data_IF_242413033044
#
_entry.id   IF_242413033044
#
_cell.length_a   1.000
_cell.length_b   1.000
_cell.length_c   1.000
_cell.angle_alpha   90.00
_cell.angle_beta   90.00
_cell.angle_gamma   90.00
#
_symmetry.space_group_name_H-M   'P 1'
#
loop_
_entity.id
_entity.type
_entity.pdbx_description
1 polymer ?
#
# COMPACT_ATOMS: atom_id res chain seq x y z
N UNK A 1 5.57 19.30 -2.76
CA UNK A 1 4.31 19.08 -2.46
C UNK A 1 4.06 19.99 -1.16
N UNK A 2 2.95 20.52 -0.83
CA UNK A 2 2.04 20.92 0.18
C UNK A 2 2.70 19.55 1.40
N UNK A 3 2.87 19.83 2.41
CA UNK A 3 3.61 18.40 3.11
C UNK A 3 2.00 18.08 3.54
N UNK A 4 1.16 18.62 4.03
CA UNK A 4 -0.36 18.16 4.34
C UNK A 4 -1.07 17.12 3.33
N UNK A 5 -0.92 17.62 1.86
CA UNK A 5 -1.11 16.91 0.76
C UNK A 5 -0.21 15.89 0.40
N UNK A 6 0.80 15.72 0.66
CA UNK A 6 1.72 14.38 0.48
C UNK A 6 1.31 13.33 1.76
N UNK A 7 0.75 14.04 3.21
CA UNK A 7 0.04 12.99 4.05
C UNK A 7 -0.78 12.12 3.86
N UNK A 8 -1.73 13.15 3.36
CA UNK A 8 -3.45 12.32 2.74
C UNK A 8 -2.97 11.51 1.61
N UNK A 9 -2.14 11.87 0.53
CA UNK A 9 -2.32 11.27 -0.45
C UNK A 9 -1.61 9.88 0.06
N UNK A 10 -0.47 9.66 0.57
CA UNK A 10 0.45 8.88 1.56
C UNK A 10 -0.71 7.89 2.80
N UNK A 11 -1.39 8.46 3.21
CA UNK A 11 -2.72 7.80 4.24
C UNK A 11 -3.58 6.97 3.51
N UNK A 12 -4.32 7.76 2.67
CA UNK A 12 -5.17 7.00 1.55
C UNK A 12 -4.46 5.70 0.94
N UNK A 13 -3.45 5.49 -0.02
CA UNK A 13 -2.57 4.89 -0.43
C UNK A 13 -2.42 3.68 0.26
N UNK A 14 -1.51 3.89 1.47
CA UNK A 14 -0.97 3.38 2.30
C UNK A 14 -2.40 2.58 3.21
N UNK A 15 -3.52 3.25 3.38
CA UNK A 15 -4.66 2.18 3.77
C UNK A 15 -5.51 1.38 3.15
N UNK A 16 -5.35 1.48 1.48
CA UNK A 16 -6.11 1.16 0.46
C UNK A 16 -5.03 -0.25 0.25
N UNK A 17 -3.89 -0.20 0.18
CA UNK A 17 -2.88 -0.96 -0.01
C UNK A 17 -2.64 -1.97 1.06
N UNK A 18 -2.19 -1.27 2.71
CA UNK A 18 -2.70 -2.73 3.44
C UNK A 18 -4.16 -3.28 3.44
N UNK A 19 -5.05 -2.83 3.29
CA UNK A 19 -6.31 -3.80 3.35
C UNK A 19 -6.08 -5.05 1.86
N UNK A 20 -5.67 -4.77 1.05
CA UNK A 20 -5.77 -4.87 -0.07
C UNK A 20 -5.14 -6.13 -0.40
N UNK A 21 -3.71 -6.15 0.27
CA UNK A 21 -2.31 -6.62 0.56
C UNK A 21 -2.63 -8.03 1.98
N UNK A 22 -3.51 -7.54 2.71
CA UNK A 22 -4.31 -8.28 3.97
C UNK A 22 -4.97 -9.06 3.47
N UNK A 23 -5.97 -8.62 2.87
CA UNK A 23 -6.61 -9.83 1.91
C UNK A 23 -5.81 -10.63 0.89
N UNK A 24 -5.02 -9.67 -0.08
CA UNK A 24 -4.42 -11.22 -0.64
C UNK A 24 -3.62 -12.48 -0.23
N UNK A 25 -2.97 -11.61 1.01
CA UNK A 25 -1.79 -12.57 1.82
C UNK A 25 -2.86 -13.72 2.49
N UNK A 26 -4.15 -13.28 3.52
CA UNK A 26 -5.20 -14.27 3.97
C UNK A 26 -5.47 -15.35 2.61
N UNK A 27 -5.91 -14.87 1.51
CA UNK A 27 -6.58 -15.34 0.65
C UNK A 27 -6.00 -16.33 0.37
N UNK A 28 -4.38 -16.20 -0.20
CA UNK A 28 -3.62 -16.83 -0.32
C UNK A 28 -2.89 -17.88 0.60
N UNK A 29 -2.85 -17.57 2.29
CA UNK A 29 -2.45 -18.30 2.85
C UNK A 29 -3.57 -19.94 3.08
N UNK A 30 -4.81 -19.39 2.73
CA UNK A 30 -5.99 -20.37 3.61
C UNK A 30 -6.13 -21.26 2.31
N UNK A 31 -6.13 -20.76 0.96
CA UNK A 31 -5.97 -21.54 -0.71
C UNK A 31 -4.67 -22.78 -0.31
N UNK A 32 -3.38 -21.77 -0.56
CA UNK A 32 -2.36 -22.62 -0.87
C UNK A 32 -1.91 -23.69 0.33
N UNK A 33 -1.96 -22.69 1.72
CA UNK A 33 -1.05 -23.50 3.30
C UNK A 33 -2.23 -23.86 4.12
N UNK A 34 -3.87 -23.98 3.56
CA UNK A 34 -4.89 -24.10 4.69
C UNK A 34 -4.98 -23.56 6.20
N UNK A 35 -4.15 -22.53 6.01
CA UNK A 35 -3.77 -21.31 7.03
C UNK A 35 -4.64 -20.19 7.21
N UNK A 36 -5.17 -20.71 8.56
CA UNK A 36 -6.40 -19.19 8.47
C UNK A 36 -5.46 -17.87 8.80
N UNK A 37 -3.91 -17.29 8.06
CA UNK A 37 -3.31 -16.04 8.91
C UNK A 37 -3.43 -15.09 7.97
N UNK A 38 -3.50 -13.93 8.30
CA UNK A 38 -3.03 -12.73 7.54
C UNK A 38 -1.18 -12.33 8.15
N UNK A 39 -0.45 -12.47 6.31
CA UNK A 39 0.92 -11.73 6.78
C UNK A 39 0.51 -10.24 6.85
N UNK A 40 1.13 -9.85 8.04
CA UNK A 40 0.74 -8.78 8.66
C UNK A 40 2.16 -7.69 8.14
N UNK A 41 2.91 -8.71 8.12
CA UNK A 41 4.43 -8.27 7.52
C UNK A 41 5.15 -7.81 6.29
N UNK A 42 4.26 -8.46 5.43
CA UNK A 42 4.39 -8.29 3.46
C UNK A 42 3.80 -7.08 3.69
N UNK A 43 1.97 -7.15 4.30
CA UNK A 43 1.35 -6.34 4.12
C UNK A 43 1.60 -5.01 4.40
N UNK A 44 1.87 -4.79 5.42
CA UNK A 44 3.26 -3.12 5.66
C UNK A 44 3.78 -2.82 5.20
N UNK A 45 4.60 -3.80 4.66
CA UNK A 45 6.39 -3.31 3.51
C UNK A 45 5.76 -2.59 2.58
N UNK A 46 4.48 -3.61 1.75
CA UNK A 46 4.16 -2.64 1.09
C UNK A 46 3.37 -1.89 0.68
N UNK A 47 2.57 -1.54 2.16
CA UNK A 47 1.81 -0.05 2.29
C UNK A 47 2.56 0.93 2.26
N UNK A 48 3.39 0.42 3.16
CA UNK A 48 4.82 1.82 3.52
C UNK A 48 5.11 1.95 1.83
N UNK A 49 5.46 0.75 1.04
CA UNK A 49 6.50 1.34 0.33
C UNK A 49 5.24 1.94 -0.90
N UNK A 50 4.36 1.51 -1.26
CA UNK A 50 3.43 1.99 -2.59
C UNK A 50 2.92 3.31 -2.06
N UNK A 51 2.23 3.24 -0.30
CA UNK A 51 2.26 4.91 -0.19
C UNK A 51 3.01 6.09 -0.06
N UNK A 52 4.36 6.15 -0.10
CA UNK A 52 5.36 6.78 -0.82
C UNK A 52 5.82 6.85 -2.35
N UNK A 53 5.88 5.61 -2.87
CA UNK A 53 6.11 6.06 -4.46
C UNK A 53 4.97 6.17 -5.11
N UNK A 54 3.64 5.86 -5.19
CA UNK A 54 2.84 6.23 -5.83
C UNK A 54 2.39 7.84 -5.67
N UNK A 55 2.17 8.82 -4.39
CA UNK A 55 2.38 10.02 -4.61
C UNK A 55 4.02 10.68 -5.19
N UNK A 56 4.63 10.46 -5.02
CA UNK A 56 5.81 10.76 -5.46
C UNK A 56 5.95 10.63 -7.03
N UNK A 57 5.80 9.32 -7.75
CA UNK A 57 5.33 9.33 -8.68
C UNK A 57 4.42 10.21 -9.87
N UNK A 58 3.24 10.38 -8.90
CA UNK A 58 2.24 11.60 -9.52
C UNK A 58 3.08 12.60 -9.49
N UNK A 59 3.66 13.48 -8.39
CA UNK A 59 4.06 14.55 -8.63
C UNK A 59 5.14 15.15 -9.94
N UNK A 60 5.94 13.39 -10.31
CA UNK A 60 7.15 13.44 -11.34
C UNK A 60 6.05 13.59 -12.29
N UNK A 61 5.29 12.82 -12.39
CA UNK A 61 4.96 12.95 -13.97
C UNK A 61 3.77 14.18 -14.15
N UNK A 62 3.17 15.00 -13.25
CA UNK A 62 2.97 16.30 -13.30
C UNK A 62 3.95 17.19 -13.50
N UNK A 63 4.94 17.58 -13.29
CA UNK A 63 5.96 18.08 -13.70
C UNK A 63 6.44 18.06 -15.06
N UNK A 64 6.66 17.12 -15.69
CA UNK A 64 7.14 16.77 -16.82
C UNK A 64 5.98 17.16 -18.01
N UNK A 65 4.50 17.87 -17.20
CA UNK A 65 3.76 18.74 -18.23
C UNK A 65 3.91 20.32 -18.12
#
# INVERSE_FOLDING_TARGET
MKIKRFLIDFAVVFAVTLVVAAIVTYLWNLIAHGQNAIDWETSFRFAIILGIALPVARTMTSKGK
#
